data_IF_552803188773
#
_entry.id   IF_552803188773
#
_cell.length_a   1.000
_cell.length_b   1.000
_cell.length_c   1.000
_cell.angle_alpha   90.00
_cell.angle_beta   90.00
_cell.angle_gamma   90.00
#
_symmetry.space_group_name_H-M   'P 1'
#
loop_
_entity.id
_entity.type
_entity.pdbx_description
1 polymer ?
#
# COMPACT_ATOMS: atom_id res chain seq x y z
N UNK A 1 -16.26 41.74 -56.27
CA UNK A 1 -16.80 41.16 -54.58
C UNK A 1 -16.80 39.55 -55.31
N UNK A 2 -16.06 39.02 -54.85
CA UNK A 2 -16.01 37.42 -54.94
C UNK A 2 -16.27 37.18 -53.11
N UNK A 3 -16.91 36.41 -52.94
CA UNK A 3 -17.79 35.89 -51.95
C UNK A 3 -16.64 35.04 -51.54
N UNK A 4 -16.12 35.04 -50.15
CA UNK A 4 -15.14 33.89 -49.40
C UNK A 4 -16.16 32.58 -49.31
N UNK A 5 -15.19 31.13 -50.30
CA UNK A 5 -16.26 30.14 -50.15
C UNK A 5 -16.76 29.94 -48.55
N UNK A 6 -17.85 30.15 -48.11
CA UNK A 6 -18.23 29.72 -46.88
C UNK A 6 -17.88 27.97 -46.48
N UNK A 7 -17.16 27.46 -46.51
CA UNK A 7 -16.89 26.16 -45.98
C UNK A 7 -16.90 26.14 -44.63
N UNK A 8 -18.46 25.92 -44.26
CA UNK A 8 -18.76 25.99 -42.15
C UNK A 8 -17.96 24.47 -42.46
N UNK A 9 -17.44 24.57 -41.31
CA UNK A 9 -16.54 23.59 -40.83
C UNK A 9 -17.77 22.38 -40.21
N UNK A 10 -17.99 21.67 -40.83
CA UNK A 10 -18.83 20.33 -40.69
C UNK A 10 -18.63 19.80 -39.32
N UNK A 11 -19.08 20.11 -38.41
CA UNK A 11 -18.82 20.32 -37.38
C UNK A 11 -19.18 18.97 -36.67
N UNK A 12 -18.82 17.88 -36.71
CA UNK A 12 -19.28 16.80 -36.11
C UNK A 12 -20.68 16.80 -34.64
N UNK A 13 -21.72 16.50 -34.85
CA UNK A 13 -22.89 16.71 -33.95
C UNK A 13 -22.51 16.35 -32.33
N UNK A 14 -21.05 17.32 -31.78
CA UNK A 14 -20.89 17.24 -30.45
C UNK A 14 -21.59 18.44 -29.73
N UNK A 15 -21.52 17.98 -28.70
CA UNK A 15 -22.37 18.84 -27.04
C UNK A 15 -21.68 18.90 -26.11
N UNK A 16 -21.26 20.23 -25.85
CA UNK A 16 -20.75 20.38 -24.77
C UNK A 16 -20.98 20.13 -23.45
N UNK A 17 -20.24 19.23 -22.40
CA UNK A 17 -21.07 18.48 -20.94
C UNK A 17 -19.95 18.94 -20.39
N UNK A 18 -20.84 19.60 -19.48
CA UNK A 18 -20.47 19.67 -18.25
C UNK A 18 -19.87 17.95 -16.81
N UNK A 19 -18.51 18.15 -16.53
CA UNK A 19 -17.77 17.57 -15.74
C UNK A 19 -17.89 18.10 -14.56
N UNK A 20 -18.41 19.22 -13.79
CA UNK A 20 -18.11 19.50 -13.05
C UNK A 20 -16.36 20.48 -12.66
N UNK A 21 -16.25 21.34 -11.87
CA UNK A 21 -15.22 22.74 -11.89
C UNK A 21 -14.48 22.94 -12.64
N UNK A 22 -13.09 22.64 -13.22
CA UNK A 22 -12.68 23.01 -13.91
C UNK A 22 -12.37 23.25 -15.33
N UNK A 23 -13.91 23.01 -16.00
CA UNK A 23 -14.15 23.05 -17.23
C UNK A 23 -15.38 23.65 -17.15
N UNK A 24 -15.07 25.24 -18.85
CA UNK A 24 -16.13 25.64 -18.83
C UNK A 24 -17.15 25.60 -19.65
N UNK A 25 -18.47 25.92 -18.78
CA UNK A 25 -19.72 25.62 -19.37
C UNK A 25 -20.26 26.80 -20.35
N UNK A 26 -20.22 27.14 -21.26
CA UNK A 26 -21.01 28.08 -22.33
C UNK A 26 -20.10 29.16 -23.13
N UNK A 27 -19.02 29.04 -23.31
CA UNK A 27 -18.44 29.71 -23.78
C UNK A 27 -16.84 29.29 -24.23
N UNK A 28 -16.93 28.50 -25.71
CA UNK A 28 -15.72 28.24 -26.76
C UNK A 28 -14.77 28.81 -26.83
N UNK A 29 -13.29 28.94 -26.85
CA UNK A 29 -12.31 29.59 -27.53
C UNK A 29 -12.54 30.16 -28.52
N UNK A 30 -12.83 29.88 -29.06
CA UNK A 30 -13.99 30.29 -30.43
C UNK A 30 -14.80 31.85 -30.24
N UNK A 31 -15.76 31.40 -29.70
CA UNK A 31 -16.49 32.90 -29.69
C UNK A 31 -16.26 33.13 -28.52
N UNK A 32 -15.03 33.23 -27.38
CA UNK A 32 -14.25 33.69 -27.06
C UNK A 32 -13.47 35.42 -27.90
N UNK A 33 -12.31 34.33 -28.34
CA UNK A 33 -11.83 35.60 -28.94
C UNK A 33 -12.06 35.84 -31.06
N UNK A 34 -13.77 35.28 -31.03
CA UNK A 34 -14.70 36.42 -32.17
C UNK A 34 -14.72 37.38 -31.64
N UNK A 35 -15.41 37.54 -30.01
CA UNK A 35 -16.16 38.43 -28.99
C UNK A 35 -15.38 39.61 -29.11
N UNK A 36 -14.19 38.87 -28.08
CA UNK A 36 -13.20 39.94 -27.80
C UNK A 36 -11.80 40.66 -28.56
N UNK A 37 -11.69 39.86 -29.82
CA UNK A 37 -10.43 40.48 -30.45
C UNK A 37 -9.30 39.79 -29.95
N UNK A 38 -9.26 39.42 -28.47
CA UNK A 38 -7.93 38.93 -27.89
C UNK A 38 -7.65 37.46 -28.54
N UNK A 39 -6.80 36.77 -28.17
CA UNK A 39 -5.97 35.36 -28.10
C UNK A 39 -6.32 35.03 -27.34
N UNK A 40 -6.99 33.74 -27.01
CA UNK A 40 -7.73 33.05 -26.08
C UNK A 40 -6.77 31.55 -25.30
N UNK A 41 -6.20 31.28 -24.53
CA UNK A 41 -5.34 30.52 -24.60
C UNK A 41 -5.99 29.11 -23.16
N UNK A 42 -5.24 28.40 -23.40
CA UNK A 42 -5.72 27.08 -22.03
C UNK A 42 -7.21 26.72 -21.91
N UNK A 43 -8.14 27.07 -22.41
CA UNK A 43 -9.86 26.90 -22.42
C UNK A 43 -9.89 25.34 -22.91
N UNK A 44 -10.55 24.90 -21.53
CA UNK A 44 -10.79 23.43 -21.58
C UNK A 44 -12.42 23.12 -21.00
N UNK A 45 -12.46 22.26 -22.35
CA UNK A 45 -14.58 21.36 -22.12
C UNK A 45 -14.19 20.24 -22.53
N UNK A 46 -15.14 19.52 -21.59
CA UNK A 46 -15.87 18.06 -21.75
C UNK A 46 -16.74 18.24 -23.62
N UNK A 47 -16.49 17.05 -24.52
CA UNK A 47 -17.28 17.24 -25.34
C UNK A 47 -17.94 15.58 -25.78
N UNK A 48 -19.31 15.67 -26.04
CA UNK A 48 -19.66 14.31 -26.17
C UNK A 48 -20.09 13.93 -27.80
N UNK A 49 -19.96 13.24 -28.16
CA UNK A 49 -20.34 12.72 -29.56
C UNK A 49 -21.63 12.01 -29.56
N UNK A 50 -22.24 11.96 -30.31
CA UNK A 50 -23.85 10.99 -30.45
C UNK A 50 -23.75 9.44 -30.26
N UNK A 51 -22.65 9.37 -30.41
CA UNK A 51 -21.94 7.64 -29.67
C UNK A 51 -22.03 7.45 -28.55
N UNK A 52 -21.97 8.59 -27.84
CA UNK A 52 -21.83 8.53 -25.91
C UNK A 52 -20.47 8.95 -25.65
N UNK A 53 -19.25 8.64 -26.38
CA UNK A 53 -18.20 9.11 -26.56
C UNK A 53 -17.77 10.38 -25.90
N UNK A 54 -17.00 10.54 -24.85
CA UNK A 54 -16.32 11.86 -24.26
C UNK A 54 -15.05 12.21 -24.42
N UNK A 55 -14.34 13.34 -24.99
CA UNK A 55 -13.30 13.50 -24.89
C UNK A 55 -13.53 15.15 -24.04
N UNK A 56 -12.01 14.80 -23.54
CA UNK A 56 -11.48 16.36 -22.75
C UNK A 56 -11.00 17.05 -23.93
N UNK A 57 -10.75 18.31 -23.92
CA UNK A 57 -10.64 19.18 -25.61
C UNK A 57 -9.68 20.20 -24.33
N UNK A 58 -8.29 20.22 -25.09
CA UNK A 58 -7.78 21.79 -24.69
C UNK A 58 -7.96 22.62 -25.65
N UNK A 59 -8.32 23.81 -25.88
CA UNK A 59 -8.70 24.84 -27.30
C UNK A 59 -7.64 26.31 -26.83
N UNK A 60 -6.87 26.17 -27.86
CA UNK A 60 -6.27 27.83 -27.95
C UNK A 60 -7.22 28.61 -29.29
N UNK A 61 -7.64 29.60 -29.12
CA UNK A 61 -8.21 30.71 -30.36
C UNK A 61 -7.75 32.14 -30.14
N UNK A 62 -7.20 32.44 -31.66
CA UNK A 62 -6.65 33.47 -32.37
C UNK A 62 -7.44 34.52 -33.22
N UNK A 63 -7.79 35.39 -33.30
CA UNK A 63 -8.11 36.09 -34.33
C UNK A 63 -6.97 36.64 -35.52
N UNK A 64 -7.58 36.98 -36.33
CA UNK A 64 -6.41 37.30 -37.88
C UNK A 64 -6.91 38.11 -38.40
N UNK A 65 -6.53 39.17 -38.23
CA UNK A 65 -7.06 40.64 -38.98
C UNK A 65 -6.55 40.87 -39.94
N UNK A 66 -6.87 40.90 -41.37
CA UNK A 66 -6.18 42.29 -42.27
C UNK A 66 -6.54 43.32 -41.98
N UNK A 67 -5.17 44.30 -41.75
CA UNK A 67 -5.86 45.35 -41.67
C UNK A 67 -6.49 46.31 -40.18
N UNK A 68 -7.92 46.41 -40.20
CA UNK A 68 -8.61 46.76 -38.83
C UNK A 68 -10.24 46.09 -38.51
N UNK A 69 -10.20 44.82 -39.40
CA UNK A 69 -10.88 44.15 -38.98
C UNK A 69 -10.51 42.59 -38.66
N UNK A 70 -11.02 42.17 -37.65
CA UNK A 70 -10.76 40.60 -37.61
C UNK A 70 -11.43 39.61 -39.12
N UNK A 71 -10.75 39.18 -39.54
CA UNK A 71 -11.63 38.26 -40.81
C UNK A 71 -11.60 37.07 -40.41
N UNK A 72 -10.64 36.32 -39.90
CA UNK A 72 -10.97 34.94 -39.39
C UNK A 72 -10.77 34.82 -37.88
N UNK A 73 -10.94 33.40 -37.45
CA UNK A 73 -10.29 33.09 -36.03
C UNK A 73 -9.71 31.88 -36.58
N UNK A 74 -8.26 31.50 -35.84
CA UNK A 74 -7.69 30.22 -35.94
C UNK A 74 -8.09 29.50 -34.31
N UNK A 75 -8.27 28.11 -34.60
CA UNK A 75 -9.01 27.23 -33.43
C UNK A 75 -7.67 25.80 -33.42
N UNK A 76 -6.73 25.98 -32.60
CA UNK A 76 -5.73 24.89 -32.09
C UNK A 76 -6.94 23.76 -30.99
N UNK A 77 -7.10 22.78 -31.37
CA UNK A 77 -7.45 21.78 -30.74
C UNK A 77 -6.68 20.95 -30.32
N UNK A 78 -6.43 20.28 -29.01
CA UNK A 78 -6.11 19.15 -28.54
C UNK A 78 -7.28 17.78 -27.95
N UNK A 79 -6.72 17.23 -27.92
CA UNK A 79 -7.43 15.77 -27.81
C UNK A 79 -6.56 15.85 -26.23
N UNK A 80 -6.89 15.75 -24.89
CA UNK A 80 -6.36 15.92 -23.78
C UNK A 80 -6.66 14.53 -22.88
N UNK A 81 -7.93 14.03 -23.45
CA UNK A 81 -9.05 12.75 -22.45
C UNK A 81 -7.79 11.84 -21.67
N UNK A 82 -6.67 11.16 -22.45
CA UNK A 82 -6.24 10.02 -22.09
C UNK A 82 -4.94 10.90 -21.23
N UNK A 83 -4.11 12.12 -21.34
CA UNK A 83 -3.66 12.50 -20.28
C UNK A 83 -4.25 12.98 -19.26
N UNK A 84 -5.35 13.45 -19.02
CA UNK A 84 -6.08 13.94 -18.40
C UNK A 84 -6.57 12.47 -17.14
N UNK A 85 -6.92 12.08 -17.50
CA UNK A 85 -7.28 10.67 -17.15
C UNK A 85 -6.22 9.67 -16.65
N UNK A 86 -5.08 10.00 -17.02
CA UNK A 86 -3.53 8.87 -16.45
C UNK A 86 -3.62 9.92 -15.85
N UNK A 87 -3.71 11.28 -15.11
CA UNK A 87 -3.15 12.53 -14.59
C UNK A 87 -4.46 12.17 -13.15
N UNK A 88 -5.63 12.10 -13.30
CA UNK A 88 -6.62 11.92 -12.38
C UNK A 88 -6.24 10.38 -11.85
N UNK A 89 -5.59 9.38 -12.56
CA UNK A 89 -5.90 8.14 -11.94
C UNK A 89 -4.46 8.12 -10.94
N UNK A 90 -2.98 9.07 -11.41
CA UNK A 90 -1.76 9.03 -10.57
C UNK A 90 -2.72 9.79 -9.49
N UNK A 91 -3.01 10.84 -9.75
CA UNK A 91 -3.77 11.58 -8.25
C UNK A 91 -4.70 10.82 -7.38
N UNK A 92 -5.20 9.82 -7.85
CA UNK A 92 -5.97 9.08 -7.04
C UNK A 92 -5.36 7.91 -6.34
N UNK A 93 -4.39 7.34 -7.14
CA UNK A 93 -3.60 6.99 -6.76
C UNK A 93 -2.75 6.99 -5.41
N UNK A 94 -2.29 8.44 -5.77
CA UNK A 94 -1.33 9.26 -4.76
C UNK A 94 -2.09 9.13 -3.58
N UNK A 95 -3.44 9.74 -3.49
CA UNK A 95 -4.05 9.99 -2.21
C UNK A 95 -4.58 8.68 -1.79
N UNK A 96 -4.50 7.42 -2.10
CA UNK A 96 -5.05 6.15 -1.81
C UNK A 96 -3.44 5.74 -0.83
N UNK A 97 -2.75 6.31 -1.40
CA UNK A 97 -1.39 5.70 -0.39
C UNK A 97 -1.30 6.66 0.41
N UNK A 98 -1.24 7.86 0.17
CA UNK A 98 -0.59 8.85 1.53
C UNK A 98 -1.27 8.40 2.93
N UNK A 99 -2.89 8.32 2.53
CA UNK A 99 -3.81 8.37 3.70
C UNK A 99 -4.14 6.98 4.00
N UNK A 100 -3.26 5.75 3.56
CA UNK A 100 -2.94 4.57 3.91
C UNK A 100 -2.43 4.12 4.99
N UNK A 101 -3.35 3.51 6.07
CA UNK A 101 -2.77 2.89 7.33
C UNK A 101 -1.69 2.26 7.58
N UNK A 102 -1.55 1.53 6.37
CA UNK A 102 -0.41 0.78 6.31
C UNK A 102 0.58 1.66 5.83
N UNK A 103 1.98 1.29 6.69
CA UNK A 103 3.33 2.28 6.02
C UNK A 103 3.76 1.58 4.95
N UNK A 104 3.81 2.77 4.15
CA UNK A 104 3.96 2.21 2.57
C UNK A 104 5.95 2.74 2.26
N UNK A 105 6.43 1.87 1.75
CA UNK A 105 7.95 2.61 1.48
C UNK A 105 8.16 2.40 -0.10
N UNK A 106 9.15 2.92 -0.82
CA UNK A 106 9.64 2.20 -2.00
C UNK A 106 11.17 3.08 -1.49
N UNK A 107 11.85 2.05 -2.04
CA UNK A 107 13.65 1.89 -1.56
C UNK A 107 14.08 1.54 -3.61
N UNK A 108 14.97 2.39 -3.61
CA UNK A 108 16.04 1.90 -4.60
C UNK A 108 17.61 2.06 -4.24
N UNK A 109 18.11 0.99 -4.47
CA UNK A 109 19.38 0.77 -4.11
C UNK A 109 19.70 1.03 -2.52
N UNK A 110 18.77 0.35 -1.60
CA UNK A 110 18.90 0.68 -0.01
C UNK A 110 18.38 1.86 0.40
N UNK A 111 17.80 3.06 -0.54
CA UNK A 111 17.39 4.18 -0.41
C UNK A 111 15.89 4.60 -0.43
N UNK A 112 15.41 5.39 0.39
CA UNK A 112 13.89 5.30 0.49
C UNK A 112 14.17 7.01 -0.80
N UNK A 113 12.74 6.36 -1.70
CA UNK A 113 12.59 6.95 -2.44
C UNK A 113 10.89 7.61 -2.76
N UNK A 114 10.16 6.91 -2.28
CA UNK A 114 8.57 7.44 -1.73
C UNK A 114 8.64 6.72 -0.33
N UNK A 115 7.62 7.51 0.69
CA UNK A 115 7.24 6.93 1.78
C UNK A 115 5.91 7.99 1.85
N UNK A 116 4.85 7.15 2.40
CA UNK A 116 3.50 7.58 2.91
C UNK A 116 3.55 7.98 4.39
N UNK A 117 2.37 8.73 4.51
CA UNK A 117 2.18 9.77 5.81
C UNK A 117 2.46 8.41 6.99
N UNK A 118 1.87 7.32 7.12
CA UNK A 118 1.68 6.41 7.96
C UNK A 118 3.34 5.81 8.11
N UNK A 119 4.31 5.62 6.98
CA UNK A 119 5.72 5.20 7.08
C UNK A 119 6.21 6.32 7.42
N UNK A 120 6.02 7.73 7.28
CA UNK A 120 6.86 8.92 8.93
C UNK A 120 6.34 9.09 9.71
N UNK A 121 5.26 8.60 10.79
CA UNK A 121 4.50 8.66 11.26
C UNK A 121 4.99 7.21 11.99
N UNK A 122 5.29 6.18 11.64
CA UNK A 122 6.35 5.03 11.70
C UNK A 122 7.65 6.00 11.51
N UNK A 123 8.82 5.37 11.73
CA UNK A 123 9.58 5.73 11.87
C UNK A 123 10.13 7.48 12.40
N UNK A 124 9.32 8.08 12.92
CA UNK A 124 9.11 9.47 13.65
C UNK A 124 9.67 10.23 12.79
N UNK A 125 9.34 10.74 11.34
CA UNK A 125 10.56 12.26 10.31
C UNK A 125 9.22 12.09 9.05
N UNK A 126 9.38 13.08 8.83
CA UNK A 126 8.37 13.35 7.97
C UNK A 126 8.71 12.90 6.36
N UNK A 127 7.66 12.43 5.51
CA UNK A 127 8.15 11.56 4.37
C UNK A 127 9.55 12.63 3.88
N UNK A 128 9.59 13.31 3.55
CA UNK A 128 10.76 14.27 2.77
C UNK A 128 11.71 14.09 3.53
N UNK A 129 11.88 14.22 4.47
CA UNK A 129 12.94 13.74 5.43
C UNK A 129 13.36 12.37 5.26
N UNK A 130 12.63 11.30 5.25
CA UNK A 130 12.91 10.02 4.95
C UNK A 130 13.70 9.83 3.43
N UNK A 131 13.00 10.63 2.59
CA UNK A 131 13.48 9.91 1.01
C UNK A 131 15.22 11.00 0.79
N UNK A 132 16.14 9.89 0.52
CA UNK A 132 17.44 9.57 0.36
C UNK A 132 17.83 8.78 1.46
N UNK A 133 17.77 8.81 2.57
CA UNK A 133 18.31 8.25 3.83
C UNK A 133 18.41 6.36 3.16
N UNK A 134 18.69 5.86 4.32
CA UNK A 134 19.20 4.13 3.92
C UNK A 134 17.95 3.90 5.50
N UNK A 135 17.82 2.67 5.47
CA UNK A 135 17.07 1.73 6.82
C UNK A 135 18.43 1.87 8.38
N UNK A 136 19.59 1.90 8.12
CA UNK A 136 20.46 1.96 8.93
C UNK A 136 20.35 3.63 9.48
N UNK A 137 20.09 4.65 8.57
CA UNK A 137 20.12 6.13 9.45
C UNK A 137 18.51 6.62 10.41
N UNK A 138 17.72 5.47 9.87
CA UNK A 138 16.33 5.78 10.71
C UNK A 138 16.12 5.17 11.46
N UNK A 139 16.40 3.52 11.01
CA UNK A 139 16.63 2.40 12.25
C UNK A 139 17.37 1.48 13.19
N UNK A 140 16.71 0.73 13.84
CA UNK A 140 18.05 0.09 15.33
C UNK A 140 18.91 -0.77 13.92
N UNK A 141 20.14 -1.06 14.12
CA UNK A 141 21.45 -2.08 13.34
C UNK A 141 20.23 -3.09 12.91
N UNK A 142 19.66 -4.17 13.71
CA UNK A 142 19.20 -5.44 13.91
C UNK A 142 18.48 -5.26 12.87
N UNK A 143 16.83 -4.52 12.92
CA UNK A 143 15.90 -4.17 12.66
C UNK A 143 16.58 -3.45 11.10
N UNK A 144 16.94 -3.17 10.98
CA UNK A 144 17.38 -2.61 9.31
C UNK A 144 18.07 -3.34 8.72
N UNK A 145 19.14 -4.13 9.59
CA UNK A 145 19.72 -5.47 9.03
C UNK A 145 18.60 -6.48 8.51
N UNK A 146 17.93 -7.23 9.51
CA UNK A 146 16.98 -7.95 9.03
C UNK A 146 15.75 -7.65 7.82
N UNK A 147 15.69 -6.08 7.62
CA UNK A 147 15.04 -5.63 6.53
C UNK A 147 15.38 -5.44 5.22
N UNK A 148 16.66 -5.00 5.14
CA UNK A 148 17.71 -5.12 4.24
C UNK A 148 17.73 -7.07 3.42
N UNK A 149 17.64 -7.74 3.63
CA UNK A 149 18.42 -9.24 4.49
C UNK A 149 17.14 -9.91 3.60
N UNK A 150 15.82 -9.40 3.78
CA UNK A 150 14.49 -9.76 3.42
C UNK A 150 13.78 -8.97 1.93
N UNK A 151 14.88 -8.05 1.77
CA UNK A 151 14.69 -7.34 0.31
C UNK A 151 15.64 -7.42 -0.05
N UNK A 152 16.82 -8.25 -0.49
CA UNK A 152 17.71 -8.32 -1.32
C UNK A 152 17.27 -9.90 -1.84
N UNK A 153 16.81 -10.80 -0.89
CA UNK A 153 15.96 -12.33 -1.17
C UNK A 153 14.74 -11.62 -1.98
N UNK A 154 14.26 -11.11 -1.93
CA UNK A 154 12.46 -10.33 -2.80
C UNK A 154 13.16 -10.52 -4.17
N UNK A 155 14.29 -9.39 -4.36
CA UNK A 155 14.76 -8.84 -5.98
C UNK A 155 15.62 -10.90 -6.13
N UNK A 156 16.22 -11.45 -5.73
CA UNK A 156 16.93 -12.35 -5.89
C UNK A 156 15.68 -13.47 -6.14
N UNK A 157 14.81 -13.65 -5.44
CA UNK A 157 13.86 -14.65 -5.65
C UNK A 157 13.25 -13.88 -6.84
N UNK A 158 12.70 -12.74 -7.23
CA UNK A 158 11.88 -11.88 -8.40
C UNK A 158 10.57 -12.10 -7.64
N UNK A 159 10.31 -12.22 -6.75
CA UNK A 159 9.00 -12.82 -5.89
C UNK A 159 8.68 -11.94 -4.63
N UNK A 160 7.77 -11.80 -4.39
CA UNK A 160 7.37 -11.02 -2.78
C UNK A 160 7.70 -11.85 -1.39
N UNK A 161 8.15 -11.59 -0.83
CA UNK A 161 8.47 -12.09 0.55
C UNK A 161 7.98 -11.05 1.65
N UNK A 162 7.27 -12.34 2.77
CA UNK A 162 6.68 -11.55 4.02
C UNK A 162 7.42 -11.96 4.77
N UNK A 163 7.89 -10.98 5.91
CA UNK A 163 8.50 -11.15 7.15
C UNK A 163 7.53 -10.74 8.78
N UNK A 164 7.76 -11.37 9.46
CA UNK A 164 7.53 -10.99 10.93
C UNK A 164 8.57 -10.23 11.47
N UNK A 165 8.18 -9.12 12.30
CA UNK A 165 9.15 -8.71 12.81
C UNK A 165 8.55 -7.99 14.30
N UNK A 166 9.06 -8.43 15.07
CA UNK A 166 8.60 -7.75 16.64
C UNK A 166 9.79 -6.82 16.93
N UNK A 167 8.78 -5.59 17.45
CA UNK A 167 10.46 -4.41 17.73
C UNK A 167 9.65 -4.32 19.41
N UNK A 168 10.88 -4.27 20.49
CA UNK A 168 10.70 -3.99 21.73
C UNK A 168 10.41 -2.19 21.86
N UNK A 169 9.10 -1.63 21.73
CA UNK A 169 9.46 -0.10 22.15
C UNK A 169 8.76 -0.05 23.70
N UNK A 170 9.58 0.42 23.92
CA UNK A 170 9.92 0.44 25.74
C UNK A 170 9.03 -0.87 26.22
N UNK A 171 8.43 -0.41 27.25
CA UNK A 171 7.48 -1.62 27.91
C UNK A 171 6.40 -2.42 26.94
N UNK A 172 6.34 -2.17 25.88
CA UNK A 172 5.08 -2.82 24.64
C UNK A 172 6.37 -3.17 23.54
N UNK A 173 5.52 -4.66 23.16
CA UNK A 173 6.26 -5.34 22.25
C UNK A 173 5.10 -4.99 21.03
N UNK A 174 5.18 -4.38 19.84
CA UNK A 174 4.22 -4.58 18.60
C UNK A 174 4.90 -5.59 17.86
N UNK A 175 4.00 -6.13 16.87
CA UNK A 175 4.59 -7.03 16.02
C UNK A 175 3.92 -6.38 14.98
N UNK A 176 4.71 -6.38 13.52
CA UNK A 176 4.77 -5.55 12.30
C UNK A 176 4.96 -7.03 11.22
N UNK A 177 3.40 -7.44 10.08
CA UNK A 177 4.08 -7.93 9.38
C UNK A 177 4.31 -7.18 8.21
N UNK A 178 5.13 -7.52 7.73
CA UNK A 178 6.47 -6.74 6.98
C UNK A 178 6.37 -7.50 5.24
N UNK A 179 6.32 -7.04 3.79
CA UNK A 179 5.94 -7.23 2.70
C UNK A 179 6.47 -6.84 1.92
N UNK A 180 7.82 -7.40 1.52
CA UNK A 180 8.78 -6.81 0.58
C UNK A 180 8.77 -6.84 -0.75
N UNK A 181 8.34 -6.60 -1.41
CA UNK A 181 7.68 -6.73 -3.19
C UNK A 181 8.86 -6.28 -4.12
N UNK A 182 9.89 -6.75 -4.86
CA UNK A 182 10.43 -6.37 -5.54
C UNK A 182 9.99 -6.33 -7.12
N UNK A 183 10.73 -4.42 -7.66
CA UNK A 183 9.59 -3.93 -8.44
C UNK A 183 10.78 -3.64 -9.95
N UNK A 184 10.54 -3.59 -10.68
CA UNK A 184 11.58 -2.89 -12.31
C UNK A 184 12.09 -1.50 -11.51
N UNK A 185 13.12 -1.21 -11.62
CA UNK A 185 13.58 -0.13 -11.80
C UNK A 185 13.39 1.35 -12.61
N UNK A 186 13.23 2.34 -11.70
CA UNK A 186 12.57 3.67 -12.93
C UNK A 186 13.82 4.05 -13.42
N UNK A 187 14.55 3.51 -13.98
CA UNK A 187 16.01 3.98 -14.66
C UNK A 187 17.15 4.53 -13.99
N UNK A 188 17.82 3.50 -13.77
CA UNK A 188 19.34 4.02 -13.37
C UNK A 188 19.60 3.12 -11.87
N UNK A 189 18.33 3.04 -11.12
CA UNK A 189 19.12 2.24 -10.40
C UNK A 189 18.97 0.63 -9.95
N UNK A 190 20.55 0.19 -9.55
CA UNK A 190 20.09 -1.48 -9.67
C UNK A 190 19.32 -2.62 -9.12
N UNK A 191 18.54 -1.77 -8.32
CA UNK A 191 17.63 -2.67 -7.26
C UNK A 191 16.20 -1.85 -7.09
N UNK A 192 15.31 -2.09 -6.87
CA UNK A 192 14.05 -1.13 -6.87
C UNK A 192 12.98 -2.42 -5.60
N UNK A 193 12.62 -2.09 -4.11
CA UNK A 193 11.85 -2.43 -3.57
C UNK A 193 10.86 -1.83 -3.21
N UNK A 194 9.20 -2.11 -2.91
CA UNK A 194 8.59 -1.65 -2.51
C UNK A 194 8.62 -2.35 -1.16
N UNK A 195 7.92 -1.81 0.15
CA UNK A 195 7.46 -2.28 1.62
C UNK A 195 6.27 -1.78 1.84
N UNK A 196 5.51 -3.39 2.45
CA UNK A 196 4.18 -2.25 3.01
C UNK A 196 4.47 -2.98 4.59
N UNK A 197 4.14 -1.89 5.51
CA UNK A 197 4.37 -2.14 7.12
C UNK A 197 3.14 -2.02 7.35
N UNK A 198 2.37 -3.21 8.10
CA UNK A 198 1.43 -3.10 8.98
C UNK A 198 1.37 -3.82 10.20
N UNK A 199 0.98 -2.85 11.56
CA UNK A 199 1.12 -3.44 12.34
C UNK A 199 0.25 -4.44 12.79
N UNK A 200 0.39 -5.38 13.21
CA UNK A 200 -0.53 -6.84 13.80
C UNK A 200 -0.29 -7.03 15.37
N UNK A 201 -0.10 -6.14 16.08
CA UNK A 201 0.11 -6.13 17.54
C UNK A 201 -1.07 -6.80 18.26
N UNK A 202 -2.22 -6.05 17.74
CA UNK A 202 -3.81 -6.57 17.92
C UNK A 202 -4.50 -7.77 17.83
N UNK A 203 -3.63 -7.77 16.63
CA UNK A 203 -4.03 -9.21 16.03
C UNK A 203 -3.14 -10.77 16.74
N UNK A 204 -1.88 -10.47 17.07
CA UNK A 204 -1.38 -11.52 17.30
C UNK A 204 -1.40 -12.07 18.92
N UNK A 205 -1.79 -10.45 19.49
CA UNK A 205 -2.16 -10.86 20.74
C UNK A 205 -3.92 -11.38 20.87
N UNK A 206 -4.64 -11.47 20.43
CA UNK A 206 -5.46 -12.14 20.05
C UNK A 206 -5.73 -13.69 19.61
N UNK A 207 -4.53 -14.05 18.54
CA UNK A 207 -4.17 -15.21 18.17
C UNK A 207 -3.59 -16.18 19.69
N UNK A 208 -2.36 -15.10 19.86
CA UNK A 208 -2.31 -15.79 21.26
C UNK A 208 -3.15 -16.29 22.42
N UNK A 209 -3.76 -15.56 22.93
CA UNK A 209 -5.35 -15.71 23.84
C UNK A 209 -5.77 -16.86 23.37
N UNK A 210 -6.36 -16.79 22.20
CA UNK A 210 -7.20 -18.27 21.40
C UNK A 210 -6.24 -19.54 21.22
N UNK A 211 -4.97 -19.14 20.97
CA UNK A 211 -4.22 -20.65 21.11
C UNK A 211 -4.26 -20.87 22.95
N UNK A 212 -3.96 -20.34 23.68
CA UNK A 212 -3.68 -20.38 25.25
C UNK A 212 -5.31 -20.81 25.67
N UNK A 213 -6.11 -20.87 24.87
CA UNK A 213 -7.16 -21.16 25.86
C UNK A 213 -8.06 -22.42 25.12
N UNK A 214 -7.77 -22.71 23.65
CA UNK A 214 -7.51 -23.99 22.97
C UNK A 214 -6.79 -24.87 23.94
N UNK A 215 -5.60 -24.45 24.32
CA UNK A 215 -4.51 -25.90 24.53
C UNK A 215 -4.84 -26.23 26.25
N UNK A 216 -5.35 -25.08 26.75
CA UNK A 216 -5.76 -25.16 28.41
C UNK A 216 -6.90 -26.06 28.30
N UNK A 217 -8.01 -26.19 27.31
CA UNK A 217 -9.36 -26.97 26.93
C UNK A 217 -9.16 -28.30 26.61
N UNK A 218 -8.09 -28.36 25.86
CA UNK A 218 -7.86 -29.73 24.72
C UNK A 218 -6.62 -30.70 26.60
N UNK A 219 -6.36 -29.95 26.90
CA UNK A 219 -5.48 -30.44 28.40
C UNK A 219 -5.92 -30.72 29.30
N UNK A 220 -7.63 -30.22 29.54
CA UNK A 220 -8.42 -30.69 30.74
C UNK A 220 -9.07 -31.61 29.76
N UNK A 221 -9.43 -31.43 28.52
CA UNK A 221 -10.47 -33.06 27.88
C UNK A 221 -9.15 -34.03 27.65
N UNK A 222 -8.26 -33.94 27.39
CA UNK A 222 -6.96 -35.11 27.78
C UNK A 222 -6.74 -35.68 29.20
N UNK A 223 -6.66 -34.92 30.20
CA UNK A 223 -6.95 -35.51 31.87
C UNK A 223 -8.46 -36.46 31.48
N UNK A 224 -10.14 -35.83 31.55
CA UNK A 224 -10.80 -36.34 31.82
C UNK A 224 -10.62 -37.38 31.03
N UNK A 225 -10.62 -37.58 29.71
CA UNK A 225 -10.54 -38.50 29.14
C UNK A 225 -9.48 -39.84 29.51
N UNK A 226 -8.66 -38.83 30.50
CA UNK A 226 -7.58 -40.61 30.80
C UNK A 226 -8.39 -40.95 32.24
N UNK A 227 -8.69 -40.49 32.61
CA UNK A 227 -9.41 -40.95 33.97
C UNK A 227 -10.29 -41.92 33.69
N UNK A 228 -11.62 -41.00 32.97
CA UNK A 228 -12.88 -41.85 32.12
C UNK A 228 -12.28 -43.34 32.37
N UNK A 229 -11.01 -43.75 31.04
CA UNK A 229 -11.13 -44.92 30.49
C UNK A 229 -10.00 -45.51 31.54
N UNK A 230 -9.50 -45.08 32.43
CA UNK A 230 -9.09 -45.24 33.76
C UNK A 230 -9.92 -46.37 34.81
N UNK A 231 -11.32 -45.49 35.09
CA UNK A 231 -12.27 -45.93 35.46
C UNK A 231 -12.83 -46.99 34.81
N UNK A 232 -13.19 -47.05 33.64
CA UNK A 232 -13.82 -48.02 32.66
C UNK A 232 -13.07 -49.22 32.85
N UNK A 233 -11.93 -49.21 32.81
CA UNK A 233 -10.97 -50.79 33.03
C UNK A 233 -10.73 -51.10 34.43
N UNK A 234 -10.88 -50.31 35.27
CA UNK A 234 -11.19 -50.74 36.84
C UNK A 234 -12.46 -51.34 36.92
N UNK A 235 -13.93 -50.78 36.57
CA UNK A 235 -14.54 -51.24 36.68
C UNK A 235 -15.14 -52.77 36.34
N UNK A 236 -14.30 -53.19 34.93
CA UNK A 236 -14.28 -54.28 33.67
C UNK A 236 -13.51 -55.33 34.48
N UNK A 237 -12.14 -54.84 35.84
CA UNK A 237 -11.44 -55.62 35.97
C UNK A 237 -11.67 -56.67 37.44
N UNK A 238 -12.79 -57.43 37.31
CA UNK A 238 -12.81 -58.49 37.91
C UNK A 238 -11.52 -59.51 38.00
N UNK A 239 -11.49 -60.27 39.10
CA UNK A 239 -10.31 -60.78 38.90
C UNK A 239 -10.67 -62.79 38.60
N UNK A 240 -9.59 -62.62 37.69
CA UNK A 240 -9.26 -64.09 37.49
C UNK A 240 -7.48 -64.12 38.00
N UNK A 241 -7.77 -64.65 39.03
CA UNK A 241 -6.30 -65.47 39.71
C UNK A 241 -5.70 -66.64 38.83
N UNK A 242 -4.54 -66.29 38.58
CA UNK A 242 -3.29 -67.48 38.03
C UNK A 242 -2.02 -67.07 38.58
N UNK A 243 -0.92 -67.69 39.23
CA UNK A 243 0.21 -67.64 39.83
C UNK A 243 0.99 -67.18 38.83
N UNK A 244 2.34 -66.12 39.65
CA UNK A 244 3.51 -66.10 39.47
C UNK A 244 4.19 -66.24 39.14
N UNK A 245 5.39 -65.52 38.25
CA UNK A 245 6.66 -65.59 38.45
C UNK A 245 7.54 -64.25 38.08
N UNK A 246 8.58 -63.79 38.94
CA UNK A 246 9.80 -62.46 38.55
C UNK A 246 10.63 -63.35 38.17
N UNK A 247 12.44 -62.57 38.01
CA UNK A 247 12.22 -61.34 38.13
C UNK A 247 13.61 -61.03 36.64
N UNK A 248 14.79 -60.09 36.40
CA UNK A 248 14.72 -58.62 37.10
C UNK A 248 14.75 -57.34 36.16
N UNK A 249 15.64 -57.11 36.75
CA UNK A 249 16.07 -55.16 36.11
C UNK A 249 17.14 -55.45 35.72
N UNK A 250 17.69 -54.46 34.50
CA UNK A 250 17.81 -53.01 34.66
C UNK A 250 17.26 -52.07 33.47
N UNK A 251 17.30 -50.79 33.15
CA UNK A 251 18.23 -49.96 34.13
C UNK A 251 17.54 -48.27 33.23
N UNK A 252 17.95 -47.53 33.26
CA UNK A 252 17.58 -45.76 32.96
C UNK A 252 18.50 -44.99 31.88
N UNK A 253 18.24 -43.73 32.01
CA UNK A 253 18.79 -42.74 31.07
C UNK A 253 18.36 -42.54 29.65
N UNK A 254 18.24 -41.09 29.52
CA UNK A 254 18.02 -40.05 29.58
C UNK A 254 17.77 -38.65 28.33
N UNK A 255 17.53 -37.45 29.46
CA UNK A 255 16.91 -36.55 28.49
C UNK A 255 18.30 -36.00 27.58
N UNK A 256 18.24 -34.35 27.06
CA UNK A 256 16.92 -33.68 27.13
C UNK A 256 17.60 -32.25 25.86
N UNK A 257 16.03 -32.00 25.35
CA UNK A 257 16.28 -30.94 24.56
C UNK A 257 15.98 -29.46 24.98
N UNK A 258 17.54 -28.18 24.52
CA UNK A 258 17.35 -27.28 25.50
C UNK A 258 16.69 -26.25 23.58
N UNK A 259 15.62 -25.17 24.35
CA UNK A 259 15.35 -24.16 23.53
C UNK A 259 16.22 -22.74 24.08
N UNK A 260 17.28 -22.81 22.92
CA UNK A 260 17.53 -21.05 23.79
C UNK A 260 16.46 -20.04 23.31
N UNK A 261 16.00 -18.85 24.31
CA UNK A 261 15.43 -17.87 23.59
C UNK A 261 16.48 -16.65 24.80
N UNK A 262 17.00 -15.85 23.66
CA UNK A 262 17.94 -14.58 23.78
C UNK A 262 16.98 -13.22 23.33
N UNK A 263 16.14 -12.01 24.29
CA UNK A 263 15.81 -11.23 23.93
C UNK A 263 16.90 -10.07 23.91
N UNK A 264 16.66 -9.02 23.48
CA UNK A 264 17.71 -7.66 23.47
C UNK A 264 17.06 -6.56 24.07
N UNK A 265 16.58 -6.10 24.82
CA UNK A 265 16.52 -4.75 25.02
C UNK A 265 17.04 -3.47 24.49
N UNK A 266 16.21 -2.60 23.52
CA UNK A 266 16.53 -1.07 23.21
C UNK A 266 15.79 -0.31 22.55
N UNK A 267 14.83 0.57 22.60
CA UNK A 267 13.79 1.38 21.74
C UNK A 267 13.29 2.03 23.01
N UNK A 268 13.41 2.53 23.88
CA UNK A 268 12.69 3.65 24.67
C UNK A 268 12.67 4.92 24.09
N UNK A 269 13.91 5.31 23.05
CA UNK A 269 14.36 6.56 23.02
C UNK A 269 13.66 7.23 21.96
N UNK A 270 13.50 5.60 20.61
CA UNK A 270 13.00 6.20 19.41
C UNK A 270 12.05 6.43 18.54
N UNK A 271 10.82 6.20 19.60
CA UNK A 271 9.71 6.05 18.93
C UNK A 271 8.57 7.25 19.65
N UNK A 272 8.09 7.96 18.87
CA UNK A 272 7.09 9.03 19.88
C UNK A 272 5.50 8.02 20.46
N UNK A 273 5.10 8.62 21.31
CA UNK A 273 3.96 7.96 22.15
C UNK A 273 2.88 8.43 21.17
N UNK A 274 2.31 6.93 19.95
CA UNK A 274 1.57 7.42 18.48
C UNK A 274 0.41 7.64 19.42
N UNK A 275 -0.02 8.64 19.50
CA UNK A 275 -1.94 8.78 19.62
C UNK A 275 -2.73 8.23 18.73
N UNK A 276 -3.25 7.45 18.62
CA UNK A 276 -4.69 7.43 17.83
C UNK A 276 -5.72 8.71 17.89
N UNK A 277 -5.39 9.74 16.95
CA UNK A 277 -6.44 10.34 16.72
C UNK A 277 -7.43 10.43 16.26
N UNK A 278 -8.10 9.39 16.98
CA UNK A 278 -9.86 9.08 16.28
C UNK A 278 -10.64 10.47 16.44
N UNK A 279 -11.18 10.53 15.37
CA UNK A 279 -12.41 11.20 14.83
C UNK A 279 -12.69 10.41 13.47
#
# INVERSE_FOLDING_TARGET
MSEPPGETYPAPTWEYVDLGGRYTTGESAYETAARTGEAVYGVRHAIAFPDGTRRLIAADAAPVSEGRETEYVVVAVADVTDSETERARAERHRVLVEHADDAMAVLEDGRYRLVNEACGDLLGVSPEAAVGSTDRDLLPSDVASALADHSERAVEAGAAVSQRVEVVCGERTRTFEVLHVPRESVVGADTSVARVCREVSEQAERERLLREERDRLESLAGAVAHDARNAIRSSRGGPTSRARRPPPATRRCGGTSTRSTAASNACSSWWPPWSRSGA
#
